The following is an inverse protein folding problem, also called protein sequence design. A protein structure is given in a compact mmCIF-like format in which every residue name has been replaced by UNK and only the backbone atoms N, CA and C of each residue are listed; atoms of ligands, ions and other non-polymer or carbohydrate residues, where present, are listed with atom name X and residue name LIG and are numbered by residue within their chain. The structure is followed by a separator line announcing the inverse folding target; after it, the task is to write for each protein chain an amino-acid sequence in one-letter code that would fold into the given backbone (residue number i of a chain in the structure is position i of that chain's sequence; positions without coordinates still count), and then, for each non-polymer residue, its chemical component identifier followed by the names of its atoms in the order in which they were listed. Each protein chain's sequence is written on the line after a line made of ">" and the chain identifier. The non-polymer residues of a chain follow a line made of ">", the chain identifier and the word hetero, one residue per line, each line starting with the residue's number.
data_IF_959168796775
#
_entry.id   IF_959168796775
#
_cell.length_a   1.000
_cell.length_b   1.000
_cell.length_c   1.000
_cell.angle_alpha   90.00
_cell.angle_beta   90.00
_cell.angle_gamma   90.00
#
_symmetry.space_group_name_H-M   'P 1'
#
loop_
_entity.id
_entity.type
_entity.pdbx_description
1 polymer ?
#
# COMPACT_ATOMS: atom_id res chain seq x y z
N UNK A 1 -1.69 -11.41 -21.68
CA UNK A 1 -0.57 -12.01 -20.93
C UNK A 1 0.58 -12.24 -21.30
N UNK A 2 1.99 -12.39 -20.74
CA UNK A 2 2.81 -12.82 -21.27
C UNK A 2 4.46 -12.75 -19.98
N UNK A 3 4.18 -13.69 -19.20
CA UNK A 3 5.48 -14.04 -17.92
C UNK A 3 6.71 -13.58 -18.23
N UNK A 4 7.29 -13.02 -17.44
CA UNK A 4 8.47 -13.07 -17.48
C UNK A 4 9.02 -11.88 -17.63
N UNK A 5 8.85 -10.19 -17.30
CA UNK A 5 9.53 -9.03 -16.97
C UNK A 5 9.31 -8.35 -15.85
N UNK A 6 9.22 -8.89 -14.73
CA UNK A 6 9.41 -8.08 -13.49
C UNK A 6 10.03 -6.69 -13.83
N UNK A 7 9.65 -5.72 -14.37
CA UNK A 7 10.14 -4.72 -13.95
C UNK A 7 10.69 -3.22 -15.41
N UNK A 8 9.54 -3.70 -16.43
CA UNK A 8 10.02 -3.61 -17.77
C UNK A 8 9.66 -1.93 -17.64
N UNK A 9 8.77 -1.62 -16.77
CA UNK A 9 8.28 -0.53 -17.07
C UNK A 9 8.37 0.68 -15.63
N UNK A 10 9.33 -0.01 -14.80
CA UNK A 10 10.32 0.68 -13.56
C UNK A 10 11.00 1.92 -14.17
N UNK A 11 10.41 3.37 -14.09
CA UNK A 11 11.32 4.62 -14.26
C UNK A 11 10.53 4.76 -15.83
N UNK A 12 9.90 4.44 -16.08
CA UNK A 12 9.00 5.26 -17.20
C UNK A 12 7.74 6.17 -16.97
N UNK A 13 8.20 7.05 -15.67
CA UNK A 13 6.69 7.74 -15.06
C UNK A 13 5.58 7.55 -14.50
N UNK A 14 5.40 6.25 -14.68
CA UNK A 14 4.24 5.61 -13.67
C UNK A 14 4.46 6.02 -12.07
N UNK A 15 5.83 6.34 -11.94
CA UNK A 15 6.27 6.17 -10.38
C UNK A 15 5.75 7.87 -10.10
N UNK A 16 5.77 8.88 -10.65
CA UNK A 16 5.48 10.30 -10.46
C UNK A 16 3.85 10.62 -10.62
N UNK A 17 3.19 9.50 -11.68
CA UNK A 17 1.98 9.43 -12.13
C UNK A 17 0.79 8.18 -10.14
N UNK A 18 1.67 7.57 -9.99
CA UNK A 18 0.87 7.07 -8.69
C UNK A 18 2.11 7.58 -7.34
N UNK A 19 2.35 8.49 -7.47
CA UNK A 19 2.92 9.72 -5.84
C UNK A 19 1.94 10.62 -5.89
N UNK A 20 1.78 11.21 -6.94
CA UNK A 20 0.30 12.45 -7.86
C UNK A 20 -0.76 11.57 -7.27
N UNK A 21 -0.97 10.52 -7.39
CA UNK A 21 -2.44 9.82 -6.86
C UNK A 21 -2.51 9.61 -5.49
N UNK A 22 -1.11 9.37 -4.76
CA UNK A 22 -1.28 9.24 -3.52
C UNK A 22 -1.18 10.55 -2.81
N UNK A 23 -0.43 11.12 -2.87
CA UNK A 23 -0.46 12.43 -2.40
C UNK A 23 -1.97 13.08 -2.57
N UNK A 24 -2.65 13.35 -3.54
CA UNK A 24 -4.25 13.78 -3.89
C UNK A 24 -5.08 13.07 -3.18
N UNK A 25 -4.91 11.53 -2.97
CA UNK A 25 -5.90 10.79 -2.25
C UNK A 25 -5.52 11.21 -0.61
N UNK A 26 -4.50 11.16 -0.02
CA UNK A 26 -4.35 11.69 1.47
C UNK A 26 -4.33 12.71 1.59
N UNK A 27 -4.25 13.99 0.69
CA UNK A 27 -4.92 15.33 0.95
C UNK A 27 -6.30 15.29 0.77
N UNK A 28 -7.10 14.47 0.43
CA UNK A 28 -8.56 14.60 0.76
C UNK A 28 -9.15 14.52 1.99
N UNK A 29 -10.40 14.63 2.18
CA UNK A 29 -11.03 15.52 3.47
C UNK A 29 -11.58 14.08 4.36
N UNK A 30 -11.11 12.76 3.95
CA UNK A 30 -11.60 11.69 4.54
C UNK A 30 -10.52 10.95 4.73
N UNK A 31 -10.01 10.23 6.30
CA UNK A 31 -8.93 9.63 6.00
C UNK A 31 -9.67 7.84 5.68
N UNK A 32 -8.11 7.65 4.84
CA UNK A 32 -8.24 6.65 3.85
C UNK A 32 -6.98 4.80 4.32
N UNK A 33 -7.35 4.06 4.26
CA UNK A 33 -6.13 2.76 4.22
C UNK A 33 -5.27 3.02 3.28
N UNK A 34 -4.58 2.92 3.73
CA UNK A 34 -3.01 2.69 2.80
C UNK A 34 -2.50 1.35 2.71
N UNK A 35 -2.41 0.56 2.01
CA UNK A 35 -2.31 -0.77 1.87
C UNK A 35 -0.71 -0.83 1.03
N UNK A 36 -0.02 -0.92 1.73
CA UNK A 36 1.58 -0.69 1.18
C UNK A 36 2.19 -2.16 1.06
N UNK A 37 2.48 -2.98 -0.30
CA UNK A 37 2.95 -4.61 0.05
C UNK A 37 4.26 -4.67 -1.18
N UNK A 38 5.31 -4.99 0.22
CA UNK A 38 6.45 -4.89 -0.81
C UNK A 38 7.41 -3.35 -0.78
N UNK A 39 8.54 -3.37 -1.01
CA UNK A 39 9.36 -2.20 -0.67
C UNK A 39 9.18 -1.12 -1.37
N UNK A 40 9.13 -1.06 -2.67
CA UNK A 40 8.49 -0.38 -3.58
C UNK A 40 7.15 0.69 -2.89
N UNK A 41 6.25 -0.08 -2.60
CA UNK A 41 5.01 0.65 -2.33
C UNK A 41 5.35 1.21 -0.75
N UNK A 42 6.20 0.46 0.34
CA UNK A 42 6.53 1.12 1.24
C UNK A 42 7.30 2.06 1.12
N UNK A 43 8.03 2.99 0.28
CA UNK A 43 8.69 3.90 0.20
C UNK A 43 7.72 5.06 0.09
N UNK A 44 6.49 4.56 -0.51
CA UNK A 44 5.62 5.46 -0.94
C UNK A 44 4.68 6.11 0.42
N UNK A 45 5.11 5.60 1.34
CA UNK A 45 5.12 6.43 2.61
C UNK A 45 5.32 7.16 3.53
N UNK A 46 6.47 8.09 2.55
CA UNK A 46 6.91 9.18 2.70
C UNK A 46 5.97 10.20 2.45
N UNK A 47 4.46 9.97 1.28
CA UNK A 47 3.81 10.52 0.71
C UNK A 47 2.74 10.64 1.46
N UNK A 48 1.94 10.22 2.44
CA UNK A 48 0.95 10.49 3.51
C UNK A 48 1.35 10.82 4.47
N UNK A 49 0.55 12.41 4.74
CA UNK A 49 0.70 12.77 5.98
C UNK A 49 0.03 11.87 7.16
N UNK A 50 1.04 12.18 8.04
CA UNK A 50 0.40 11.07 9.70
C UNK A 50 -0.94 11.78 10.39
N UNK A 51 -0.66 13.22 10.13
CA UNK A 51 -1.70 14.27 11.19
C UNK A 51 -3.41 13.89 10.42
N UNK A 52 -3.39 13.28 9.62
CA UNK A 52 -5.06 13.09 9.23
C UNK A 52 -5.44 11.67 9.49
N UNK A 53 -5.07 10.85 9.71
CA UNK A 53 -5.91 9.81 10.65
C UNK A 53 -5.84 8.75 9.63
N UNK A 54 -5.17 8.56 8.37
CA UNK A 54 -4.93 7.62 7.38
C UNK A 54 -4.55 6.36 8.04
N UNK A 55 -4.78 5.18 7.97
CA UNK A 55 -4.23 4.30 8.58
C UNK A 55 -3.19 3.75 7.26
N UNK A 56 -2.22 3.11 7.56
CA UNK A 56 -1.06 2.61 6.97
C UNK A 56 -0.72 1.13 7.29
N UNK A 57 -1.08 0.16 6.41
CA UNK A 57 -0.55 -1.27 6.95
C UNK A 57 0.61 -1.67 5.54
N UNK A 58 1.98 -2.09 6.35
CA UNK A 58 2.70 -2.52 5.32
C UNK A 58 3.02 -4.10 5.53
N UNK A 59 3.15 -4.63 4.66
CA UNK A 59 3.26 -6.06 4.32
C UNK A 59 4.58 -6.23 3.47
N UNK A 60 5.11 -7.58 3.49
CA UNK A 60 5.59 -8.02 1.85
C UNK A 60 4.38 -8.74 0.91
N UNK A 61 5.29 -8.49 -0.56
CA UNK A 61 4.70 -8.46 -2.04
C UNK A 61 4.26 -9.76 -2.01
N UNK A 62 2.56 -9.69 -2.30
CA UNK A 62 1.92 -10.94 -2.16
C UNK A 62 2.30 -12.04 -3.46
N UNK A 63 3.46 -12.02 -3.64
CA UNK A 63 4.51 -12.72 -4.57
C UNK A 63 4.98 -14.11 -4.24
N UNK A 64 4.41 -15.22 -4.83
CA UNK A 64 4.82 -16.18 -4.39
C UNK A 64 6.29 -16.42 -3.67
N UNK A 65 7.44 -15.95 -4.00
CA UNK A 65 8.67 -15.95 -3.50
C UNK A 65 9.31 -15.53 -2.29
N UNK A 66 8.09 -14.34 -2.06
CA UNK A 66 8.43 -13.13 -0.84
C UNK A 66 6.88 -13.52 0.63
N UNK A 67 5.77 -14.67 -0.22
CA UNK A 67 4.48 -14.46 0.56
C UNK A 67 4.93 -14.93 2.24
N UNK A 68 5.67 -15.74 1.96
CA UNK A 68 6.05 -16.54 3.69
C UNK A 68 7.25 -15.97 4.40
N UNK A 69 7.84 -15.62 3.99
CA UNK A 69 9.18 -15.12 4.43
C UNK A 69 8.99 -14.10 5.74
N UNK A 70 9.42 -13.98 6.49
CA UNK A 70 9.81 -13.12 7.68
C UNK A 70 9.86 -12.19 7.73
N UNK A 71 10.14 -10.86 8.59
CA UNK A 71 9.52 -10.78 9.48
C UNK A 71 7.67 -10.41 9.78
N UNK A 72 6.53 -9.90 8.47
CA UNK A 72 5.46 -9.84 8.27
C UNK A 72 5.10 -10.73 7.04
N UNK A 73 4.99 -11.69 7.10
CA UNK A 73 4.08 -12.76 5.61
C UNK A 73 2.99 -12.01 5.58
N UNK A 74 2.71 -12.21 3.67
CA UNK A 74 1.51 -11.37 3.15
C UNK A 74 -0.17 -11.81 3.51
N UNK A 75 0.33 -13.62 3.76
CA UNK A 75 -0.64 -14.65 3.67
C UNK A 75 -0.70 -14.30 5.23
N UNK A 76 -2.46 -13.99 5.73
CA UNK A 76 -2.35 -13.62 7.28
C UNK A 76 -2.03 -12.49 8.03
N UNK A 77 -1.73 -11.81 6.82
CA UNK A 77 -1.52 -10.02 7.32
C UNK A 77 -2.69 -9.22 7.98
N UNK A 78 -4.01 -9.93 8.12
CA UNK A 78 -5.62 -9.35 8.41
C UNK A 78 -5.52 -7.88 8.22
N UNK A 79 -4.99 -7.47 6.83
CA UNK A 79 -5.33 -6.11 6.83
C UNK A 79 -6.27 -5.95 6.46
N UNK A 80 -7.44 -6.72 5.72
CA UNK A 80 -8.43 -6.56 5.25
C UNK A 80 -9.72 -6.58 6.23
N UNK A 81 -9.20 -6.99 7.46
CA UNK A 81 -9.82 -7.18 8.94
C UNK A 81 -9.77 -5.98 9.61
N UNK A 82 -8.30 -5.46 9.05
CA UNK A 82 -7.94 -3.71 9.98
C UNK A 82 -8.59 -2.80 9.10
N UNK A 83 -8.55 -2.68 7.59
CA UNK A 83 -9.69 -1.96 7.14
C UNK A 83 -10.89 -1.56 7.51
N UNK A 84 -11.62 -2.91 7.67
CA UNK A 84 -13.20 -3.45 7.82
C UNK A 84 -13.07 -2.52 9.28
N UNK A 85 -11.97 -2.81 9.95
CA UNK A 85 -12.38 -2.11 11.68
C UNK A 85 -12.17 -0.66 11.42
N UNK A 86 -10.79 -0.02 11.06
CA UNK A 86 -11.27 1.08 10.39
C UNK A 86 -12.31 2.44 9.55
N UNK A 87 -12.94 1.28 9.14
CA UNK A 87 -14.16 1.52 8.16
C UNK A 87 -15.41 2.04 9.50
N UNK A 88 -15.67 0.97 10.26
CA UNK A 88 -16.40 0.89 11.21
C UNK A 88 -16.39 2.12 12.21
N UNK A 89 -14.76 2.36 12.84
CA UNK A 89 -15.00 3.10 13.53
C UNK A 89 -15.25 4.52 13.07
N UNK A 90 -14.52 4.69 11.66
CA UNK A 90 -15.15 6.47 10.69
C UNK A 90 -16.70 6.35 10.47
N UNK A 91 -17.35 5.53 10.80
CA UNK A 91 -19.02 5.01 10.21
C UNK A 91 -19.45 5.13 9.46
N UNK A 92 -18.53 4.12 8.20
CA UNK A 92 -19.22 4.38 6.67
C UNK A 92 -19.33 2.52 6.80
#
# INVERSE_FOLDING_TARGET
>A
MKEGQAASHAGKGWEELTDAVIRHVAEGPRPVVFMLWGSHAQSKRAFIPQDRGHLVLLSKHPCPLSALRPPVPFIGNGHFGKARAFREQHGY
#
